data_IF_305296561498
#
_entry.id   IF_305296561498
#
_cell.length_a   1.000
_cell.length_b   1.000
_cell.length_c   1.000
_cell.angle_alpha   90.00
_cell.angle_beta   90.00
_cell.angle_gamma   90.00
#
_symmetry.space_group_name_H-M   'P 1'
#
loop_
_entity.id
_entity.type
_entity.pdbx_description
1 polymer ?
#
# COMPACT_ATOMS: atom_id res chain seq x y z
N UNK A 1 6.08 29.90 33.00
CA UNK A 1 5.79 30.37 31.83
C UNK A 1 6.08 29.20 30.83
N UNK A 2 4.02 29.39 30.25
CA UNK A 2 3.94 28.38 28.45
C UNK A 2 3.69 27.17 28.47
N UNK A 3 3.29 26.25 29.31
CA UNK A 3 2.39 24.99 28.84
C UNK A 3 2.07 25.74 27.36
N UNK A 4 2.12 26.47 26.33
CA UNK A 4 1.45 26.56 25.27
C UNK A 4 0.06 25.70 24.93
N UNK A 5 -0.90 26.12 25.52
CA UNK A 5 -2.43 24.74 25.55
C UNK A 5 -2.49 24.11 23.75
N UNK A 6 -1.72 23.29 23.83
CA UNK A 6 -1.56 22.94 22.29
C UNK A 6 -3.43 22.28 21.94
N UNK A 7 -3.87 21.62 23.45
CA UNK A 7 -5.08 20.81 23.34
C UNK A 7 -6.25 22.07 23.41
N UNK A 8 -5.81 22.94 23.93
CA UNK A 8 -7.30 24.01 23.41
C UNK A 8 -6.87 24.93 22.13
N UNK A 9 -5.79 25.00 21.90
CA UNK A 9 -5.56 25.90 20.62
C UNK A 9 -6.11 24.66 19.47
N UNK A 10 -5.89 23.10 19.33
CA UNK A 10 -6.34 22.52 18.83
C UNK A 10 -8.18 22.07 18.98
N UNK A 11 -8.60 22.58 19.97
CA UNK A 11 -10.00 21.94 19.88
C UNK A 11 -10.91 23.37 19.79
N UNK A 12 -9.62 24.59 19.79
CA UNK A 12 -10.38 25.69 19.06
C UNK A 12 -10.42 26.13 17.75
N UNK A 13 -9.75 25.08 16.79
CA UNK A 13 -10.12 24.91 15.67
C UNK A 13 -10.53 24.09 14.95
N UNK A 14 -11.07 23.46 16.42
CA UNK A 14 -11.77 22.20 16.12
C UNK A 14 -13.38 22.91 15.68
N UNK A 15 -13.56 24.09 16.70
CA UNK A 15 -14.72 24.25 17.08
C UNK A 15 -14.96 26.08 16.02
N UNK A 16 -13.81 26.27 15.18
CA UNK A 16 -14.06 27.28 14.33
C UNK A 16 -15.10 27.20 12.94
N UNK A 17 -16.02 27.75 12.48
CA UNK A 17 -17.02 27.43 11.51
C UNK A 17 -15.97 27.87 9.99
N UNK A 18 -14.97 28.34 10.23
CA UNK A 18 -14.23 28.47 8.94
C UNK A 18 -13.39 27.95 8.97
N UNK A 19 -12.91 26.97 9.81
CA UNK A 19 -11.91 25.47 9.64
C UNK A 19 -12.38 24.81 8.19
N UNK A 20 -11.21 24.95 7.21
CA UNK A 20 -11.27 23.94 6.08
C UNK A 20 -11.51 22.51 6.49
N UNK A 21 -10.78 22.28 7.18
CA UNK A 21 -11.00 20.87 8.01
C UNK A 21 -11.18 20.48 9.15
N UNK A 22 -12.88 20.23 9.47
CA UNK A 22 -13.49 20.36 10.71
C UNK A 22 -13.57 18.58 11.30
N UNK A 23 -13.15 18.59 12.61
CA UNK A 23 -13.03 17.56 13.04
C UNK A 23 -14.47 16.37 13.06
N UNK A 24 -14.69 15.26 12.87
CA UNK A 24 -15.77 14.25 12.46
C UNK A 24 -16.64 14.78 13.71
N UNK A 25 -16.49 14.99 15.12
CA UNK A 25 -16.80 14.93 16.48
C UNK A 25 -18.10 16.00 15.92
N UNK A 26 -18.09 16.75 15.69
CA UNK A 26 -18.84 18.48 15.15
C UNK A 26 -19.79 18.44 14.18
N UNK A 27 -19.47 17.14 13.17
CA UNK A 27 -20.25 16.56 11.74
C UNK A 27 -21.51 16.16 11.51
N UNK A 28 -22.47 16.73 10.98
CA UNK A 28 -23.38 15.58 10.71
C UNK A 28 -23.02 14.82 9.73
N UNK A 29 -23.50 13.50 9.58
CA UNK A 29 -23.32 12.31 8.66
C UNK A 29 -23.07 12.98 6.87
N UNK A 30 -24.52 13.93 6.84
CA UNK A 30 -24.38 14.37 5.16
C UNK A 30 -23.23 15.50 4.74
N UNK A 31 -22.36 15.96 5.68
CA UNK A 31 -21.24 16.35 5.80
C UNK A 31 -20.17 16.00 5.92
N UNK A 32 -20.11 15.04 6.65
CA UNK A 32 -19.20 13.79 6.31
C UNK A 32 -19.05 13.06 5.25
N UNK A 33 -20.50 12.41 4.35
CA UNK A 33 -20.06 12.35 3.34
C UNK A 33 -19.93 13.23 2.17
N UNK A 34 -20.60 14.47 2.13
CA UNK A 34 -19.74 14.94 1.25
C UNK A 34 -18.29 15.33 1.23
N UNK A 35 -17.83 15.63 2.55
CA UNK A 35 -16.43 15.81 2.73
C UNK A 35 -15.71 14.72 1.97
N UNK A 36 -16.18 13.31 2.13
CA UNK A 36 -15.42 12.29 1.95
C UNK A 36 -15.25 11.83 0.56
N UNK A 37 -16.73 12.29 -0.42
CA UNK A 37 -16.81 12.77 -1.54
C UNK A 37 -15.81 13.52 -2.59
N UNK A 38 -15.74 14.63 -1.82
CA UNK A 38 -14.62 15.99 -2.50
C UNK A 38 -13.25 15.04 -1.71
N UNK A 39 -12.93 14.71 -0.72
CA UNK A 39 -11.26 13.96 -0.78
C UNK A 39 -11.45 13.00 -1.57
N UNK A 40 -12.14 12.29 -2.10
CA UNK A 40 -12.14 11.06 -2.86
C UNK A 40 -11.80 11.86 -4.57
N UNK A 41 -12.63 12.70 -4.66
CA UNK A 41 -12.47 14.04 -6.06
C UNK A 41 -11.01 14.32 -6.04
N UNK A 42 -10.48 15.02 -4.99
CA UNK A 42 -9.18 15.66 -5.37
C UNK A 42 -7.82 14.18 -5.28
N UNK A 43 -8.51 13.26 -4.26
CA UNK A 43 -7.47 11.94 -4.81
C UNK A 43 -7.31 11.47 -6.13
N UNK A 44 -8.93 11.34 -6.33
CA UNK A 44 -8.96 11.19 -8.11
C UNK A 44 -7.95 11.73 -9.07
N UNK A 45 -8.13 13.07 -9.38
CA UNK A 45 -7.19 13.98 -9.51
C UNK A 45 -5.91 13.40 -9.52
N UNK A 46 -5.37 13.85 -7.95
CA UNK A 46 -3.57 13.31 -7.60
C UNK A 46 -3.26 12.15 -8.66
N UNK A 47 -4.26 10.93 -8.70
CA UNK A 47 -3.21 9.76 -8.76
C UNK A 47 -3.16 10.02 -10.01
N UNK A 48 -4.44 10.69 -11.08
CA UNK A 48 -4.09 10.72 -12.38
C UNK A 48 -3.23 11.56 -12.81
N UNK A 49 -2.61 12.66 -11.97
CA UNK A 49 -1.57 13.40 -12.54
C UNK A 49 -0.38 12.74 -12.00
N UNK A 50 -0.48 11.51 -10.89
CA UNK A 50 0.65 10.82 -10.70
C UNK A 50 0.95 9.65 -11.53
N UNK A 51 0.05 9.13 -12.36
CA UNK A 51 -0.28 8.48 -13.33
C UNK A 51 0.46 9.07 -14.58
N UNK A 52 -0.05 10.15 -14.98
CA UNK A 52 0.11 10.83 -16.14
C UNK A 52 1.97 11.10 -16.29
N UNK A 53 2.29 11.46 -14.83
CA UNK A 53 3.98 11.91 -14.25
C UNK A 53 4.83 10.67 -14.03
N UNK A 54 4.04 9.93 -14.23
CA UNK A 54 4.81 8.36 -14.14
C UNK A 54 5.19 8.13 -15.77
N UNK A 55 4.28 8.11 -16.55
CA UNK A 55 4.78 7.72 -17.88
C UNK A 55 5.54 8.42 -18.57
N UNK A 56 5.29 9.97 -18.50
CA UNK A 56 6.40 10.88 -18.85
C UNK A 56 7.69 10.94 -18.44
N UNK A 57 8.02 10.25 -17.25
CA UNK A 57 9.29 10.05 -16.57
C UNK A 57 10.01 8.65 -17.50
N UNK A 58 8.85 7.65 -17.88
CA UNK A 58 9.12 6.31 -18.37
C UNK A 58 9.43 6.74 -19.75
N UNK A 59 9.25 7.67 -20.78
CA UNK A 59 9.27 8.12 -22.35
C UNK A 59 11.18 8.65 -22.13
N UNK A 60 11.62 9.05 -21.31
CA UNK A 60 12.61 9.34 -20.89
C UNK A 60 13.60 8.25 -20.94
N UNK A 61 14.37 7.88 -22.25
CA UNK A 61 14.99 5.99 -22.25
C UNK A 61 16.39 5.94 -20.93
N UNK A 62 16.78 7.00 -20.75
CA UNK A 62 18.10 7.14 -19.67
C UNK A 62 18.02 7.12 -18.36
N UNK A 63 16.53 7.20 -18.15
CA UNK A 63 15.58 6.96 -16.67
C UNK A 63 14.76 5.61 -16.67
N UNK A 64 14.29 5.09 -17.77
CA UNK A 64 13.23 4.62 -17.73
C UNK A 64 13.16 3.17 -16.65
N UNK A 65 14.36 2.41 -16.47
CA UNK A 65 14.29 1.18 -16.06
C UNK A 65 15.02 1.61 -14.47
N UNK A 66 15.65 3.11 -13.94
CA UNK A 66 15.34 2.81 -12.74
C UNK A 66 14.50 3.82 -12.36
N UNK A 67 13.42 4.40 -12.99
CA UNK A 67 12.03 4.93 -12.51
C UNK A 67 11.05 4.11 -12.47
N UNK A 68 11.28 3.01 -13.22
CA UNK A 68 10.49 2.13 -13.00
C UNK A 68 10.45 1.15 -11.80
N UNK A 69 11.64 0.77 -11.19
CA UNK A 69 12.00 -0.13 -10.21
C UNK A 69 12.59 0.76 -8.95
N UNK A 70 12.73 2.07 -8.58
CA UNK A 70 13.13 2.92 -7.45
C UNK A 70 12.41 3.93 -7.32
N UNK A 71 11.40 4.49 -8.07
CA UNK A 71 10.79 5.86 -8.11
C UNK A 71 8.88 5.71 -8.13
N UNK A 72 8.73 5.03 -8.81
CA UNK A 72 7.17 4.12 -8.73
C UNK A 72 7.24 3.96 -7.53
N UNK A 73 7.61 2.76 -7.27
CA UNK A 73 7.59 2.41 -5.86
C UNK A 73 7.39 3.69 -4.33
N UNK A 74 8.29 4.57 -4.46
CA UNK A 74 8.97 5.28 -3.49
C UNK A 74 7.18 6.56 -3.31
N UNK A 75 7.13 7.19 -4.59
CA UNK A 75 6.25 7.92 -4.72
C UNK A 75 5.06 7.41 -4.61
N UNK A 76 4.72 5.83 -4.86
CA UNK A 76 2.98 4.95 -4.08
C UNK A 76 3.34 5.60 -2.69
N UNK A 77 4.58 4.81 -2.34
CA UNK A 77 4.42 5.09 -0.59
C UNK A 77 3.96 6.48 0.43
N UNK A 78 4.55 7.41 -0.66
CA UNK A 78 4.40 9.08 -0.25
C UNK A 78 3.15 9.48 0.46
N UNK A 79 1.89 8.98 -0.08
CA UNK A 79 0.35 9.29 0.41
C UNK A 79 0.23 8.22 2.17
N UNK A 80 0.59 7.36 1.56
CA UNK A 80 0.75 6.57 3.27
C UNK A 80 1.69 6.80 3.98
N UNK A 81 2.37 7.46 3.44
CA UNK A 81 3.41 7.81 4.82
C UNK A 81 3.23 9.15 5.28
N UNK A 82 2.43 10.07 4.33
CA UNK A 82 2.17 11.22 4.97
C UNK A 82 0.62 11.10 5.57
N UNK A 83 -0.10 10.33 5.71
CA UNK A 83 -1.22 9.86 6.25
C UNK A 83 -0.61 9.52 7.77
N UNK A 84 0.43 8.64 8.07
CA UNK A 84 0.44 8.06 8.96
C UNK A 84 1.31 9.04 9.99
N UNK A 85 2.17 10.10 9.15
CA UNK A 85 2.89 10.94 9.88
C UNK A 85 1.35 11.83 10.94
N UNK A 86 0.84 12.57 9.66
CA UNK A 86 -0.22 13.42 10.21
C UNK A 86 -1.30 12.98 10.90
N UNK A 87 -1.49 11.56 11.34
CA UNK A 87 -2.02 10.99 12.57
C UNK A 87 -1.08 10.67 13.55
N UNK A 88 0.00 11.23 13.82
CA UNK A 88 0.93 11.17 14.59
C UNK A 88 1.06 12.93 15.41
N UNK A 89 0.44 13.82 14.98
CA UNK A 89 0.63 15.06 15.29
C UNK A 89 -0.76 15.35 16.57
N UNK A 90 -1.69 14.72 16.53
CA UNK A 90 -2.63 14.60 17.78
C UNK A 90 -2.58 14.77 18.77
N UNK A 91 -3.23 15.61 20.11
CA UNK A 91 -3.70 14.99 21.68
C UNK A 91 -3.57 13.57 21.79
N UNK A 92 -4.13 12.55 20.84
CA UNK A 92 -4.25 11.34 21.63
C UNK A 92 -3.11 10.42 20.43
N UNK A 93 -1.78 10.71 20.39
CA UNK A 93 -0.85 10.64 19.01
C UNK A 93 -0.85 8.81 19.14
N UNK A 94 -0.90 7.76 20.65
CA UNK A 94 -0.43 6.44 21.08
C UNK A 94 -2.03 5.96 20.10
N UNK A 95 -3.28 6.36 20.44
CA UNK A 95 -4.53 5.59 19.88
C UNK A 95 -4.45 5.73 17.96
N UNK A 96 -4.35 7.24 17.66
CA UNK A 96 -4.69 7.53 16.59
C UNK A 96 -3.40 6.85 15.73
N UNK A 97 -2.40 7.08 16.26
CA UNK A 97 -1.12 6.31 15.22
C UNK A 97 -1.13 4.82 15.11
N UNK A 98 -1.85 3.80 16.02
CA UNK A 98 -2.34 2.56 16.03
C UNK A 98 -3.39 2.53 15.14
N UNK A 99 -4.11 3.07 15.09
CA UNK A 99 -5.36 3.10 14.44
C UNK A 99 -4.73 3.39 12.56
N UNK A 100 -3.91 4.10 12.71
CA UNK A 100 -3.19 4.97 11.50
C UNK A 100 -2.14 3.58 10.74
N UNK A 101 -1.38 3.18 11.62
CA UNK A 101 -1.17 2.02 11.26
C UNK A 101 -1.41 0.65 11.00
N UNK A 102 -2.61 0.55 11.30
CA UNK A 102 -3.40 -0.43 11.38
C UNK A 102 -4.13 -0.18 9.78
N UNK A 103 -4.19 1.03 9.53
CA UNK A 103 -4.98 1.10 8.23
C UNK A 103 -3.82 1.55 6.97
N UNK A 104 -2.73 2.01 7.03
CA UNK A 104 -2.10 1.88 6.43
C UNK A 104 -1.36 0.36 6.10
N UNK A 105 -1.46 -0.91 6.95
CA UNK A 105 -0.56 -2.10 6.79
C UNK A 105 -1.87 -2.68 5.90
N UNK A 106 -3.16 -2.64 6.05
CA UNK A 106 -4.08 -3.13 5.48
C UNK A 106 -4.34 -2.54 3.99
N UNK A 107 -3.68 -1.07 3.76
CA UNK A 107 -3.69 -0.31 2.39
C UNK A 107 -2.72 -1.11 1.90
N UNK A 108 -1.37 -1.05 2.11
CA UNK A 108 -0.54 -1.99 1.56
C UNK A 108 -0.67 -3.65 1.16
N UNK A 109 -1.18 -4.09 1.91
CA UNK A 109 -1.42 -5.44 1.41
C UNK A 109 -2.47 -5.49 0.74
N UNK A 110 -3.53 -4.67 0.46
CA UNK A 110 -4.57 -4.40 -0.62
C UNK A 110 -4.07 -4.18 -2.18
N UNK A 111 -3.06 -3.23 -1.90
CA UNK A 111 -2.28 -2.75 -3.26
C UNK A 111 -1.52 -3.31 -3.44
N UNK A 112 -0.59 -4.45 -3.07
CA UNK A 112 0.29 -5.28 -3.32
C UNK A 112 -0.99 -6.90 -4.12
N UNK A 113 -1.76 -7.39 -3.02
CA UNK A 113 -3.02 -8.56 -3.85
C UNK A 113 -3.45 -8.08 -4.57
N UNK A 114 -4.59 -7.06 -4.78
CA UNK A 114 -5.12 -6.71 -5.77
C UNK A 114 -4.62 -6.42 -7.05
N UNK A 115 -3.30 -5.64 -7.57
CA UNK A 115 -2.79 -5.55 -8.78
C UNK A 115 -2.11 -7.21 -9.07
N UNK A 116 -1.42 -7.48 -8.10
CA UNK A 116 -0.85 -8.56 -8.42
C UNK A 116 -2.17 -9.48 -9.09
N UNK A 117 -3.20 -9.89 -8.13
CA UNK A 117 -4.36 -10.66 -8.41
C UNK A 117 -4.66 -10.43 -9.95
N UNK A 118 -5.09 -9.08 -10.16
CA UNK A 118 -5.22 -8.64 -11.48
C UNK A 118 -4.29 -9.19 -12.44
N UNK A 119 -3.06 -8.56 -12.14
CA UNK A 119 -2.14 -8.96 -13.41
C UNK A 119 -1.95 -10.27 -13.45
N UNK A 120 -2.47 -11.26 -12.73
CA UNK A 120 -2.27 -12.64 -12.82
C UNK A 120 -3.90 -12.83 -13.71
N UNK A 121 -4.95 -12.55 -13.31
CA UNK A 121 -6.38 -12.57 -13.73
C UNK A 121 -6.00 -12.50 -15.57
N UNK A 122 -5.99 -11.07 -15.76
CA UNK A 122 -5.65 -10.72 -17.21
C UNK A 122 -4.86 -11.12 -18.16
N UNK A 123 -3.27 -11.35 -17.40
CA UNK A 123 -2.11 -12.02 -17.89
C UNK A 123 -2.48 -13.42 -18.31
N UNK A 124 -3.37 -13.90 -17.95
CA UNK A 124 -3.73 -15.27 -18.46
C UNK A 124 -3.76 -15.51 -19.74
N UNK A 125 -2.76 -16.86 -20.41
CA UNK A 125 -2.59 -16.84 -22.12
C UNK A 125 -2.66 -18.81 -21.76
N UNK A 126 -3.59 -19.16 -22.84
CA UNK A 126 -3.71 -20.53 -23.13
C UNK A 126 -2.28 -21.27 -23.50
N UNK A 127 -2.14 -22.58 -22.56
CA UNK A 127 -0.81 -22.83 -23.23
C UNK A 127 -0.67 -24.24 -23.83
N UNK A 128 0.24 -24.20 -25.38
CA UNK A 128 0.47 -24.74 -26.03
C UNK A 128 1.49 -25.45 -25.68
N UNK A 129 1.90 -26.75 -25.23
CA UNK A 129 3.02 -27.41 -25.30
C UNK A 129 4.14 -26.84 -24.54
N UNK A 130 3.56 -27.06 -23.08
CA UNK A 130 4.28 -25.96 -22.02
C UNK A 130 4.80 -24.59 -22.31
N UNK A 131 4.47 -24.04 -23.26
CA UNK A 131 4.57 -22.13 -23.50
C UNK A 131 3.19 -21.80 -23.13
N UNK A 132 3.17 -20.39 -22.99
CA UNK A 132 2.01 -19.65 -23.00
C UNK A 132 2.12 -18.76 -24.55
N UNK A 133 0.98 -18.86 -25.08
CA UNK A 133 0.97 -18.48 -26.50
C UNK A 133 0.74 -17.17 -26.47
N UNK A 134 1.28 -15.78 -26.11
CA UNK A 134 1.23 -14.58 -26.08
C UNK A 134 1.24 -13.85 -27.57
N UNK A 135 2.23 -14.79 -28.36
CA UNK A 135 2.79 -14.37 -29.43
C UNK A 135 0.99 -14.58 -30.49
N UNK A 136 1.12 -13.97 -31.38
CA UNK A 136 -0.04 -14.30 -32.61
C UNK A 136 0.91 -15.54 -33.70
N UNK A 137 0.56 -16.79 -33.78
CA UNK A 137 1.10 -17.44 -35.17
C UNK A 137 1.01 -16.77 -36.54
N UNK A 138 2.78 -16.47 -37.44
CA UNK A 138 2.61 -16.03 -38.52
C UNK A 138 1.25 -16.39 -39.43
N UNK A 139 0.36 -17.22 -38.96
CA UNK A 139 -0.19 -18.18 -40.09
C UNK A 139 -2.04 -18.13 -40.02
N UNK A 140 -2.33 -17.32 -38.88
CA UNK A 140 -3.50 -16.77 -38.67
C UNK A 140 -3.91 -15.52 -39.13
N UNK A 141 -5.05 -14.96 -39.09
CA UNK A 141 -5.69 -13.14 -39.20
C UNK A 141 -5.31 -12.95 -38.18
N UNK A 142 -5.35 -11.94 -38.03
CA UNK A 142 -6.28 -10.26 -36.87
C UNK A 142 -7.02 -10.57 -36.41
N UNK A 143 -7.92 -10.53 -36.80
CA UNK A 143 -9.35 -11.41 -36.35
C UNK A 143 -9.64 -11.98 -35.19
N UNK A 144 -8.79 -13.07 -35.42
CA UNK A 144 -9.33 -14.72 -34.85
C UNK A 144 -7.95 -15.07 -33.92
N UNK A 145 -7.38 -14.44 -33.68
CA UNK A 145 -6.06 -14.72 -32.25
C UNK A 145 -7.04 -14.17 -31.20
N UNK A 146 -7.45 -15.36 -30.11
CA UNK A 146 -7.28 -14.88 -29.38
C UNK A 146 -6.72 -15.09 -28.48
N UNK A 147 -5.92 -14.52 -27.23
CA UNK A 147 -5.11 -14.69 -26.13
C UNK A 147 -5.49 -16.11 -25.59
N UNK A 148 -7.17 -16.66 -25.05
CA UNK A 148 -7.82 -17.72 -24.51
C UNK A 148 -8.24 -18.42 -25.56
N UNK A 149 -8.36 -19.58 -25.55
CA UNK A 149 -9.12 -20.70 -26.92
C UNK A 149 -9.42 -21.93 -25.66
N UNK A 150 -10.91 -21.79 -25.61
CA UNK A 150 -11.74 -21.45 -26.16
C UNK A 150 -12.20 -19.86 -25.38
N UNK A 151 -12.61 -18.77 -26.22
CA UNK A 151 -12.80 -17.08 -25.51
C UNK A 151 -13.38 -17.90 -24.14
N UNK A 152 -13.21 -17.11 -23.24
CA UNK A 152 -13.41 -17.32 -21.82
C UNK A 152 -13.32 -18.65 -20.69
N UNK A 153 -12.76 -19.51 -21.30
CA UNK A 153 -12.16 -20.82 -20.50
C UNK A 153 -11.13 -20.85 -19.77
N UNK A 154 -12.27 -20.46 -18.27
CA UNK A 154 -11.33 -20.18 -17.18
C UNK A 154 -10.37 -21.38 -16.71
N UNK A 155 -10.59 -22.57 -17.46
CA UNK A 155 -9.67 -23.57 -16.92
C UNK A 155 -8.47 -23.35 -15.96
N UNK A 156 -8.60 -23.89 -14.78
CA UNK A 156 -7.04 -24.15 -14.04
C UNK A 156 -6.09 -24.56 -14.86
N UNK A 157 -5.86 -25.38 -15.46
CA UNK A 157 -4.71 -26.58 -15.70
C UNK A 157 -4.27 -26.42 -17.06
N UNK A 158 -5.58 -25.22 -18.03
CA UNK A 158 -5.01 -25.25 -18.97
C UNK A 158 -4.03 -23.93 -19.98
N UNK A 159 -4.83 -22.93 -18.59
CA UNK A 159 -4.21 -21.14 -18.78
C UNK A 159 -3.42 -21.17 -17.60
N UNK A 160 -2.29 -20.10 -18.43
CA UNK A 160 -1.37 -19.40 -17.35
C UNK A 160 -0.64 -18.50 -17.91
N UNK A 161 0.31 -18.24 -16.80
CA UNK A 161 1.22 -17.29 -17.64
C UNK A 161 2.48 -17.42 -17.57
N UNK A 162 3.30 -17.15 -18.82
CA UNK A 162 4.49 -17.25 -19.08
C UNK A 162 5.32 -16.46 -18.13
N UNK A 163 6.48 -16.53 -17.45
CA UNK A 163 7.06 -16.54 -17.02
C UNK A 163 8.61 -15.66 -17.35
N UNK A 164 9.61 -14.71 -17.47
CA UNK A 164 10.72 -14.51 -18.12
C UNK A 164 11.50 -15.08 -17.12
N UNK A 165 12.84 -15.61 -17.00
CA UNK A 165 13.67 -16.25 -16.47
C UNK A 165 14.14 -15.37 -15.19
N UNK A 166 14.02 -14.33 -15.43
CA UNK A 166 14.64 -12.85 -14.58
C UNK A 166 13.55 -13.39 -13.30
N UNK A 167 12.17 -13.68 -13.76
CA UNK A 167 11.57 -13.80 -12.40
C UNK A 167 11.88 -14.99 -11.91
N UNK A 168 12.15 -15.98 -11.80
CA UNK A 168 12.71 -17.34 -11.36
C UNK A 168 14.39 -16.83 -10.68
N UNK A 169 14.71 -16.26 -10.95
CA UNK A 169 15.84 -15.59 -10.21
C UNK A 169 15.69 -14.60 -9.38
N UNK A 170 14.80 -13.90 -9.41
CA UNK A 170 14.52 -12.74 -8.32
C UNK A 170 13.41 -13.52 -7.22
N UNK A 171 13.13 -14.24 -7.55
CA UNK A 171 11.68 -15.31 -6.75
C UNK A 171 12.96 -15.92 -5.40
N UNK A 172 13.81 -16.54 -6.31
CA UNK A 172 15.13 -17.43 -5.78
C UNK A 172 15.45 -16.46 -5.04
N UNK A 173 15.93 -14.84 -4.62
CA UNK A 173 16.67 -14.62 -4.09
C UNK A 173 15.67 -13.84 -2.99
N UNK A 174 14.26 -14.08 -3.41
CA UNK A 174 13.12 -13.26 -2.34
C UNK A 174 13.54 -14.73 -1.34
N UNK A 175 13.11 -15.62 -1.79
CA UNK A 175 12.83 -16.96 -0.74
C UNK A 175 14.45 -16.84 0.09
N UNK A 176 15.28 -16.81 -0.70
CA UNK A 176 16.82 -17.00 0.32
C UNK A 176 16.86 -15.46 1.25
N UNK A 177 16.46 -14.59 1.18
CA UNK A 177 15.88 -13.00 1.94
C UNK A 177 14.84 -13.46 3.14
N UNK A 178 13.92 -14.37 2.76
CA UNK A 178 12.89 -14.74 3.51
C UNK A 178 13.45 -15.74 4.67
N UNK A 179 14.87 -16.64 4.74
CA UNK A 179 15.35 -17.11 5.84
C UNK A 179 15.81 -16.27 6.92
N UNK A 180 16.08 -14.92 6.25
CA UNK A 180 16.23 -14.19 7.92
C UNK A 180 15.06 -13.76 8.42
N UNK A 181 14.16 -13.72 7.70
CA UNK A 181 12.90 -13.57 9.05
C UNK A 181 12.91 -14.76 9.55
N UNK A 182 12.60 -15.94 9.23
CA UNK A 182 12.60 -17.33 10.21
C UNK A 182 13.15 -17.02 10.75
N UNK A 183 14.33 -16.34 11.48
CA UNK A 183 15.38 -16.70 12.26
C UNK A 183 15.01 -15.61 13.21
N UNK A 184 14.50 -14.45 12.59
CA UNK A 184 13.74 -13.57 13.64
C UNK A 184 12.91 -13.55 13.99
N UNK A 185 11.64 -14.28 13.25
CA UNK A 185 10.42 -14.84 14.16
C UNK A 185 10.90 -16.14 14.97
N UNK A 186 11.68 -16.82 14.41
CA UNK A 186 11.55 -18.14 15.58
C UNK A 186 12.67 -17.36 17.11
N UNK A 187 13.34 -16.01 17.00
CA UNK A 187 13.43 -15.55 17.89
C UNK A 187 12.22 -15.18 18.79
N UNK A 188 11.28 -13.87 17.87
CA UNK A 188 10.30 -13.59 18.51
C UNK A 188 9.18 -14.94 19.55
N UNK A 189 9.31 -15.63 18.79
CA UNK A 189 8.76 -16.90 19.26
C UNK A 189 9.10 -16.96 21.02
N UNK A 190 10.19 -17.16 20.87
CA UNK A 190 11.18 -17.70 22.07
C UNK A 190 10.64 -16.72 23.18
N UNK A 191 10.48 -14.78 22.59
CA UNK A 191 10.30 -13.99 23.49
C UNK A 191 8.85 -13.77 24.06
N UNK A 192 7.72 -13.92 23.14
CA UNK A 192 6.66 -13.90 23.33
C UNK A 192 6.37 -14.97 24.09
N UNK A 193 6.92 -15.95 24.39
CA UNK A 193 6.67 -17.22 25.48
C UNK A 193 7.43 -17.17 26.91
N UNK A 194 7.95 -16.56 26.76
CA UNK A 194 8.30 -15.70 28.02
C UNK A 194 6.89 -14.87 28.60
N UNK A 195 6.81 -14.79 30.22
CA UNK A 195 6.03 -14.35 31.14
C UNK A 195 6.53 -12.67 30.82
N UNK A 196 5.76 -11.79 29.99
CA UNK A 196 5.50 -10.31 29.69
C UNK A 196 5.76 -10.03 31.42
N UNK A 197 6.83 -9.75 32.04
CA UNK A 197 6.74 -8.80 33.28
C UNK A 197 6.13 -7.71 32.37
N UNK A 198 4.91 -7.77 32.61
CA UNK A 198 4.25 -6.13 32.73
C UNK A 198 4.65 -5.10 33.72
N UNK A 199 5.77 -4.05 33.05
CA UNK A 199 5.95 -2.90 33.81
C UNK A 199 4.67 -2.26 34.29
N UNK A 200 4.68 -2.66 35.15
CA UNK A 200 3.40 -1.91 35.90
C UNK A 200 3.77 -0.74 35.75
N UNK A 201 2.70 0.32 35.21
CA UNK A 201 2.38 1.53 34.56
C UNK A 201 2.81 2.70 35.80
N UNK A 202 3.61 2.41 37.14
CA UNK A 202 4.37 2.93 38.04
C UNK A 202 5.72 3.07 37.67
N UNK A 203 6.70 2.27 36.82
CA UNK A 203 7.94 2.30 36.98
C UNK A 203 7.56 2.93 35.64
N UNK A 204 7.26 3.10 34.29
CA UNK A 204 7.21 4.40 33.53
C UNK A 204 7.47 5.79 33.89
N UNK A 205 6.44 6.09 35.19
CA UNK A 205 6.23 7.38 35.47
C UNK A 205 7.64 7.64 36.32
N UNK A 206 8.27 6.56 37.30
CA UNK A 206 9.59 6.75 37.67
C UNK A 206 10.74 7.06 36.80
N UNK A 207 10.57 6.04 35.96
CA UNK A 207 11.74 6.76 34.45
C UNK A 207 11.79 8.34 33.48
N UNK A 208 10.63 8.13 33.59
CA UNK A 208 10.27 9.94 33.35
C UNK A 208 10.60 11.17 33.93
N UNK A 209 10.90 10.81 35.02
CA UNK A 209 10.59 12.11 36.31
C UNK A 209 12.20 12.06 36.40
N UNK A 210 12.99 11.19 35.66
CA UNK A 210 14.27 11.56 36.29
C UNK A 210 15.23 12.10 35.42
N UNK A 211 14.04 12.58 34.44
CA UNK A 211 15.31 13.63 33.25
C UNK A 211 14.66 15.13 33.46
#
# INVERSE_FOLDING_TARGET
MDNFNLNAAAEAAALDPYNPFPFPDNCNMAQIIFLTFMYAYVLFNASNLISDGSELLLLVPQLAPVVGSIVLPILGAVPDGMMVFFSGLGPDAQNQVSVGVGALAGSTVMLLTLPWFLAIYSGRACIKNGKATYNRPPNVPSDSFEKLYPPGNASLTGTGIGYGPEIVEGAKMMLMTLVGYFIIQGCAFRVDVMPKDDMSHGELLLAQTKE
#
